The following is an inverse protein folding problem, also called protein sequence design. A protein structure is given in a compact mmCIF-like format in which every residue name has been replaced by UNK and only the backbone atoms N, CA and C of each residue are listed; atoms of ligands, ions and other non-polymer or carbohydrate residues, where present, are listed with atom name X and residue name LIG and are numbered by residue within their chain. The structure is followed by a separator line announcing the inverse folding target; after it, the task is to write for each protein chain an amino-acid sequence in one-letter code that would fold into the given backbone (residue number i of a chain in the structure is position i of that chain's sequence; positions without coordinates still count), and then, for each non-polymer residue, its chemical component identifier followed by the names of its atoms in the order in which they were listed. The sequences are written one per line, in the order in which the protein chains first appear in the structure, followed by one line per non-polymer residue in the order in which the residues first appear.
data_IF_018785677281
#
_entry.id   IF_018785677281
#
_cell.length_a   1.000
_cell.length_b   1.000
_cell.length_c   1.000
_cell.angle_alpha   90.00
_cell.angle_beta   90.00
_cell.angle_gamma   90.00
#
_symmetry.space_group_name_H-M   'P 1'
#
loop_
_entity.id
_entity.type
_entity.pdbx_description
1 polymer ?
#
# COMPACT_ATOMS: atom_id res chain seq x y z
N UNK A 1 -6.32 25.34 -4.24
CA UNK A 1 -6.82 25.84 -2.86
C UNK A 1 -7.50 23.77 -2.90
N UNK A 2 -6.92 23.14 -1.56
CA UNK A 2 -7.12 21.87 -1.47
C UNK A 2 -8.37 21.92 -0.53
N UNK A 3 -9.40 21.69 -0.63
CA UNK A 3 -10.63 21.18 0.42
C UNK A 3 -10.36 20.77 1.31
N UNK A 4 -10.51 20.94 2.57
CA UNK A 4 -10.43 21.16 4.02
C UNK A 4 -11.35 19.52 4.16
N UNK A 5 -10.34 18.42 4.53
CA UNK A 5 -11.35 16.92 4.42
C UNK A 5 -11.52 17.17 6.16
N UNK A 6 -13.29 16.81 5.89
CA UNK A 6 -13.76 17.12 7.03
C UNK A 6 -13.17 15.94 7.84
N UNK A 7 -12.92 15.97 9.15
CA UNK A 7 -12.48 15.08 10.18
C UNK A 7 -13.69 13.76 10.92
N UNK A 8 -13.72 12.66 10.95
CA UNK A 8 -14.71 12.19 11.23
C UNK A 8 -14.54 12.01 13.14
N UNK A 9 -15.87 11.71 13.67
CA UNK A 9 -16.26 11.88 15.29
C UNK A 9 -15.27 11.05 15.72
N UNK A 10 -14.54 10.61 16.89
CA UNK A 10 -13.51 9.79 17.62
C UNK A 10 -14.84 8.80 17.87
N UNK A 11 -14.10 7.30 18.26
CA UNK A 11 -15.10 6.29 19.07
C UNK A 11 -14.81 4.83 18.57
N UNK A 12 -14.42 4.17 17.11
CA UNK A 12 -14.47 2.80 17.22
C UNK A 12 -13.32 2.20 16.95
N UNK A 13 -12.14 2.92 17.06
CA UNK A 13 -10.87 2.22 17.56
C UNK A 13 -10.09 0.93 16.58
N UNK A 14 -10.35 1.21 15.10
CA UNK A 14 -9.48 0.70 14.02
C UNK A 14 -9.80 1.60 12.97
N UNK A 15 -9.16 2.14 12.18
CA UNK A 15 -9.66 2.55 10.73
C UNK A 15 -8.99 1.63 9.72
N UNK A 16 -9.35 0.68 9.67
CA UNK A 16 -8.86 -1.19 8.74
C UNK A 16 -9.12 -0.92 7.40
N UNK A 17 -8.37 0.03 6.61
CA UNK A 17 -8.37 0.08 5.22
C UNK A 17 -8.16 -1.55 4.79
N UNK A 18 -8.71 -2.39 3.93
CA UNK A 18 -8.73 -3.42 3.60
C UNK A 18 -7.68 -3.58 2.20
N UNK A 19 -6.78 -3.67 3.05
CA UNK A 19 -5.75 -3.66 1.45
C UNK A 19 -6.19 -5.14 0.17
N UNK A 20 -6.25 -4.81 -0.52
CA UNK A 20 -6.93 -6.01 -1.57
C UNK A 20 -6.19 -5.46 -3.08
N UNK A 21 -5.01 -6.13 -2.71
CA UNK A 21 -3.76 -5.92 -4.56
C UNK A 21 -3.19 -6.99 -5.06
N UNK A 22 -3.62 -6.98 -6.39
CA UNK A 22 -3.05 -8.00 -7.14
C UNK A 22 -1.57 -7.93 -7.56
N UNK A 23 -0.67 -8.63 -6.75
CA UNK A 23 0.74 -8.49 -7.19
C UNK A 23 1.11 -9.51 -7.56
N UNK A 24 2.44 -9.44 -8.34
CA UNK A 24 3.55 -10.26 -8.87
C UNK A 24 3.66 -11.48 -8.24
N UNK A 25 3.85 -13.00 -8.65
CA UNK A 25 4.08 -13.62 -7.66
C UNK A 25 5.51 -13.81 -6.94
N UNK A 26 6.35 -13.22 -7.74
CA UNK A 26 7.62 -12.58 -6.79
C UNK A 26 7.36 -11.74 -6.17
N UNK A 27 6.61 -10.53 -6.06
CA UNK A 27 5.94 -9.62 -4.91
C UNK A 27 5.53 -10.58 -3.68
N UNK A 28 4.42 -11.98 -4.05
CA UNK A 28 3.96 -12.56 -3.05
C UNK A 28 5.27 -13.55 -2.16
N UNK A 29 6.09 -14.09 -2.97
CA UNK A 29 7.00 -14.97 -2.60
C UNK A 29 7.84 -13.80 -1.34
N UNK A 30 7.96 -12.72 -1.26
CA UNK A 30 9.19 -11.92 -0.53
C UNK A 30 8.53 -11.84 0.58
N UNK A 31 7.28 -11.74 0.73
CA UNK A 31 6.17 -11.57 2.19
C UNK A 31 5.96 -12.66 2.57
N UNK A 32 5.92 -13.77 1.71
CA UNK A 32 5.67 -14.78 2.80
C UNK A 32 7.20 -15.75 3.02
N UNK A 33 8.72 -15.07 2.45
CA UNK A 33 9.21 -15.69 2.78
C UNK A 33 9.94 -14.61 4.24
N UNK A 34 9.47 -13.25 4.71
CA UNK A 34 9.82 -12.75 5.39
C UNK A 34 8.91 -13.44 6.48
N UNK A 35 7.54 -13.66 6.18
CA UNK A 35 6.66 -14.05 7.22
C UNK A 35 7.25 -15.16 8.28
N UNK A 36 7.25 -16.44 7.22
CA UNK A 36 8.06 -17.48 7.37
C UNK A 36 9.09 -17.24 8.67
N UNK A 37 10.59 -16.49 8.32
CA UNK A 37 11.44 -15.93 9.44
C UNK A 37 11.12 -15.33 10.26
N UNK A 38 9.66 -14.53 10.53
CA UNK A 38 9.81 -13.89 11.68
C UNK A 38 8.85 -14.28 12.91
N UNK A 39 7.88 -14.99 11.97
CA UNK A 39 6.75 -15.91 12.74
C UNK A 39 5.84 -15.18 12.95
N UNK A 40 5.34 -14.52 12.05
CA UNK A 40 4.32 -13.50 12.12
C UNK A 40 3.66 -13.07 10.67
N UNK A 41 2.33 -12.35 11.53
CA UNK A 41 1.27 -12.66 10.00
C UNK A 41 2.13 -11.99 8.73
N UNK A 42 1.54 -11.98 8.18
CA UNK A 42 1.70 -11.35 6.02
C UNK A 42 1.06 -10.30 6.59
N UNK A 43 -0.45 -10.26 6.78
CA UNK A 43 -0.75 -8.55 7.14
C UNK A 43 0.08 -7.80 7.92
N UNK A 44 0.57 -8.02 9.42
CA UNK A 44 1.49 -7.26 10.14
C UNK A 44 2.90 -6.89 9.18
N UNK A 45 3.57 -7.91 8.60
CA UNK A 45 4.84 -7.69 7.74
C UNK A 45 4.17 -6.62 6.75
N UNK A 46 3.15 -6.71 5.73
CA UNK A 46 3.08 -5.92 5.28
C UNK A 46 2.79 -4.43 5.57
N UNK A 47 2.01 -4.28 6.74
CA UNK A 47 1.77 -3.09 7.25
C UNK A 47 3.19 -2.60 7.71
N UNK A 48 4.20 -3.18 8.47
CA UNK A 48 5.72 -3.18 8.57
C UNK A 48 6.39 -2.47 7.43
N UNK A 49 6.14 -3.56 6.04
CA UNK A 49 6.77 -2.76 4.83
C UNK A 49 6.14 -1.43 4.72
N UNK A 50 4.89 -1.55 4.51
CA UNK A 50 4.53 0.04 4.05
C UNK A 50 4.87 0.89 4.94
N UNK A 51 4.78 0.47 6.38
CA UNK A 51 5.35 1.81 6.97
C UNK A 51 6.80 2.14 7.29
N UNK A 52 7.55 1.63 6.38
CA UNK A 52 9.00 1.66 6.36
C UNK A 52 9.56 1.89 4.65
N UNK A 53 8.48 2.39 4.25
CA UNK A 53 9.06 2.98 2.58
C UNK A 53 9.46 4.30 3.46
N UNK A 54 10.31 4.93 2.40
CA UNK A 54 10.98 6.51 2.50
C UNK A 54 10.50 6.65 1.58
N UNK A 55 10.21 7.84 1.80
CA UNK A 55 9.59 9.10 1.32
C UNK A 55 10.08 10.40 1.07
N UNK A 56 10.22 10.62 -0.42
CA UNK A 56 10.37 12.29 -0.50
C UNK A 56 10.37 13.60 -0.02
N UNK A 57 10.33 14.34 -0.49
CA UNK A 57 9.94 15.92 0.16
C UNK A 57 8.32 15.82 -0.56
N UNK A 58 8.26 15.45 -1.55
CA UNK A 58 6.63 15.08 -2.40
C UNK A 58 5.79 14.18 -1.82
N UNK A 59 6.14 13.34 -1.07
CA UNK A 59 5.28 11.97 0.00
C UNK A 59 5.36 10.54 -1.12
N UNK A 60 6.11 11.09 -1.90
CA UNK A 60 6.39 9.93 -2.98
C UNK A 60 7.44 8.87 -2.54
N UNK A 61 7.63 7.47 -2.31
CA UNK A 61 8.72 6.23 -2.51
C UNK A 61 9.79 6.76 -3.05
N UNK A 62 10.88 6.65 -2.55
CA UNK A 62 12.42 7.20 -2.93
C UNK A 62 12.47 6.03 -4.12
N UNK A 63 12.08 5.59 -5.31
CA UNK A 63 12.04 4.82 -6.33
C UNK A 63 12.26 5.15 -7.15
N UNK A 64 13.63 4.90 -7.92
CA UNK A 64 14.26 5.36 -9.17
C UNK A 64 13.81 5.62 -9.88
N UNK A 65 12.73 4.83 -10.38
CA UNK A 65 11.91 4.92 -11.60
C UNK A 65 10.72 5.27 -11.02
N UNK A 66 10.43 6.50 -10.33
CA UNK A 66 8.85 6.64 -9.53
C UNK A 66 7.95 7.76 -10.58
N UNK A 67 8.89 8.72 -11.06
CA UNK A 67 7.81 9.54 -12.07
C UNK A 67 7.80 8.90 -13.66
N UNK A 68 8.15 7.63 -13.56
CA UNK A 68 7.85 6.55 -15.04
C UNK A 68 6.61 6.10 -14.67
N UNK A 69 5.74 6.57 -13.50
CA UNK A 69 4.48 5.78 -12.94
C UNK A 69 3.32 6.64 -13.08
N UNK A 70 3.49 8.05 -13.23
CA UNK A 70 2.87 9.11 -13.69
C UNK A 70 1.86 9.37 -14.88
N UNK A 71 2.54 8.63 -15.64
CA UNK A 71 1.67 8.62 -16.86
C UNK A 71 0.47 6.41 -17.25
N UNK A 72 0.93 6.26 -16.38
CA UNK A 72 0.69 4.78 -16.53
C UNK A 72 -1.25 5.28 -16.14
N UNK A 73 -1.63 5.03 -17.45
CA UNK A 73 -3.33 5.13 -17.43
C UNK A 73 -4.02 3.78 -16.92
N UNK A 74 -5.42 4.58 -16.12
CA UNK A 74 -6.24 3.59 -15.26
C UNK A 74 -6.14 1.77 -15.69
N UNK A 75 -5.20 1.22 -15.11
CA UNK A 75 -6.00 0.14 -14.74
C UNK A 75 -7.26 -0.28 -15.48
N UNK A 76 -7.38 -1.09 -16.45
CA UNK A 76 -8.75 -1.47 -16.84
C UNK A 76 -9.79 -2.04 -15.43
N UNK A 77 -10.74 -1.53 -15.11
CA UNK A 77 -11.51 -1.92 -14.14
C UNK A 77 -12.10 -2.92 -14.58
N UNK A 78 -12.31 -4.24 -14.65
CA UNK A 78 -12.80 -5.40 -15.01
C UNK A 78 -14.80 -5.07 -14.84
N UNK A 79 -15.01 -4.58 -15.85
CA UNK A 79 -16.51 -4.53 -15.78
C UNK A 79 -17.19 -6.10 -15.19
N UNK A 80 -18.13 -5.78 -13.79
CA UNK A 80 -18.46 -7.03 -13.61
C UNK A 80 -19.75 -7.67 -14.87
N UNK A 81 -19.47 -8.98 -14.99
CA UNK A 81 -20.60 -9.33 -15.94
C UNK A 81 -21.21 -10.32 -15.00
#
# INVERSE_FOLDING_TARGET
MSASKTRRPRGTGLDNVILRVDVSPSAKDLVDRVSAHTNLSKGLITERLLLGIPLDARGLPLWDDIDDYRDQGALPIPKAS
#
